data_IF_145597461895
#
_entry.id   IF_145597461895
#
_cell.length_a   1.000
_cell.length_b   1.000
_cell.length_c   1.000
_cell.angle_alpha   90.00
_cell.angle_beta   90.00
_cell.angle_gamma   90.00
#
_symmetry.space_group_name_H-M   'P 1'
#
loop_
_entity.id
_entity.type
_entity.pdbx_description
1 polymer ?
#
# COMPACT_ATOMS: atom_id res chain seq x y z
N UNK A 1 22.17 1.42 18.83
CA UNK A 1 20.86 1.23 18.41
C UNK A 1 20.54 2.46 17.64
N UNK A 2 20.85 3.16 16.13
CA UNK A 2 20.11 4.23 15.62
C UNK A 2 18.75 3.98 15.64
N UNK A 3 18.04 4.59 16.27
CA UNK A 3 16.23 4.78 15.69
C UNK A 3 16.75 5.64 14.02
N UNK A 4 16.77 4.86 12.82
CA UNK A 4 16.55 6.21 11.90
C UNK A 4 14.88 6.11 11.69
N UNK A 5 14.81 8.25 12.22
CA UNK A 5 13.30 8.13 11.41
C UNK A 5 13.66 8.21 10.42
N UNK A 6 12.69 7.64 9.85
CA UNK A 6 12.31 7.59 8.53
C UNK A 6 11.55 9.04 7.89
N UNK A 7 12.54 10.30 6.69
CA UNK A 7 12.22 11.50 6.86
C UNK A 7 11.48 10.86 5.67
N UNK A 8 9.99 10.82 5.94
CA UNK A 8 8.85 10.51 4.32
C UNK A 8 7.89 10.92 4.60
N UNK A 9 6.64 11.80 3.58
CA UNK A 9 5.86 12.07 4.08
C UNK A 9 4.74 10.58 4.28
N UNK A 10 3.90 10.72 5.42
CA UNK A 10 3.04 9.55 5.93
C UNK A 10 1.44 9.67 5.08
N UNK A 11 0.88 9.32 4.95
CA UNK A 11 -0.42 8.94 4.12
C UNK A 11 -1.48 7.49 4.37
N UNK A 12 -2.78 8.20 4.17
CA UNK A 12 -3.70 6.98 4.55
C UNK A 12 -4.80 6.70 3.68
N UNK A 13 -4.99 5.54 3.31
CA UNK A 13 -6.11 5.43 2.32
C UNK A 13 -7.63 4.44 3.35
N UNK A 14 -8.71 4.55 3.57
CA UNK A 14 -9.46 4.14 4.34
C UNK A 14 -10.88 4.30 3.59
N UNK A 15 -10.97 2.87 2.63
CA UNK A 15 -12.04 2.85 1.89
C UNK A 15 -12.45 1.68 0.76
N UNK A 16 -13.80 1.44 0.78
CA UNK A 16 -13.59 -0.28 -0.36
C UNK A 16 -13.13 0.06 -1.25
N UNK A 17 -12.18 -0.64 -1.67
CA UNK A 17 -11.39 -0.81 -3.30
C UNK A 17 -11.98 -1.14 -4.24
N UNK A 18 -12.36 -1.14 -5.58
CA UNK A 18 -12.27 -1.68 -6.73
C UNK A 18 -10.97 -2.40 -7.32
N UNK A 19 -11.17 -3.47 -7.74
CA UNK A 19 -10.72 -4.45 -8.44
C UNK A 19 -9.83 -3.34 -9.79
N UNK A 20 -10.11 -3.01 -10.25
CA UNK A 20 -9.80 -1.30 -11.42
C UNK A 20 -8.91 -0.83 -11.05
N UNK A 21 -9.09 -0.44 -9.85
CA UNK A 21 -8.20 0.95 -9.14
C UNK A 21 -6.45 0.84 -9.05
N UNK A 22 -6.25 1.34 -9.41
CA UNK A 22 -4.45 1.46 -9.34
C UNK A 22 -4.38 2.72 -8.12
N UNK A 23 -3.71 1.97 -6.65
CA UNK A 23 -3.72 2.26 -5.59
C UNK A 23 -2.50 3.56 -5.85
N UNK A 24 -1.37 3.22 -6.33
CA UNK A 24 -0.52 4.32 -6.84
C UNK A 24 -1.26 5.14 -7.61
N UNK A 25 -1.84 5.38 -8.57
CA UNK A 25 -2.20 6.23 -8.55
C UNK A 25 -3.35 7.23 -8.27
N UNK A 26 -4.05 6.58 -7.43
CA UNK A 26 -4.90 7.40 -6.52
C UNK A 26 -4.24 7.93 -5.17
N UNK A 27 -2.81 7.54 -4.63
CA UNK A 27 -1.90 8.32 -4.05
C UNK A 27 -1.30 9.58 -4.37
N UNK A 28 -0.89 8.98 -6.08
CA UNK A 28 -0.03 9.99 -6.70
C UNK A 28 -0.97 11.34 -6.71
N UNK A 29 -2.31 11.40 -7.38
CA UNK A 29 -2.96 12.29 -6.87
C UNK A 29 -3.56 12.66 -5.96
N UNK A 30 -3.91 12.00 -4.68
CA UNK A 30 -4.27 12.86 -3.33
C UNK A 30 -3.39 13.56 -2.84
N UNK A 31 -1.92 13.68 -3.71
CA UNK A 31 -0.97 14.07 -2.84
C UNK A 31 0.24 15.16 -4.09
N UNK A 32 -0.95 15.24 -5.01
CA UNK A 32 -0.40 15.81 -5.87
C UNK A 32 1.22 15.44 -6.50
N UNK A 33 1.55 14.11 -6.61
CA UNK A 33 2.75 13.99 -6.80
C UNK A 33 3.45 13.91 -8.11
N UNK A 34 4.36 14.73 -8.87
CA UNK A 34 4.86 14.45 -10.49
C UNK A 34 5.68 13.55 -10.39
N UNK A 35 6.56 13.85 -9.37
CA UNK A 35 7.90 12.73 -9.46
C UNK A 35 7.89 11.94 -7.96
N UNK A 36 6.55 10.77 -8.27
CA UNK A 36 6.60 9.68 -7.20
C UNK A 36 7.58 8.55 -7.37
N UNK A 37 8.67 7.93 -6.33
CA UNK A 37 9.44 7.20 -6.59
C UNK A 37 8.85 5.77 -6.04
N UNK A 38 7.73 6.20 -5.95
CA UNK A 38 7.56 4.82 -4.66
C UNK A 38 7.07 5.01 -3.41
N UNK A 39 6.74 4.17 -3.02
CA UNK A 39 6.51 4.00 -1.25
C UNK A 39 7.94 3.59 -0.63
N UNK A 40 7.78 4.21 0.38
CA UNK A 40 9.16 3.55 1.53
C UNK A 40 8.61 2.34 2.63
N UNK A 41 7.06 3.03 2.80
CA UNK A 41 6.61 1.85 3.60
C UNK A 41 5.38 1.54 3.21
N UNK A 42 5.11 0.80 4.00
CA UNK A 42 3.18 0.19 3.08
C UNK A 42 2.59 -0.47 4.23
N UNK A 43 1.36 -0.09 4.90
CA UNK A 43 0.99 -1.09 5.68
C UNK A 43 -0.35 -1.52 5.15
N UNK A 44 -1.13 -2.55 4.99
CA UNK A 44 -2.40 -2.90 4.58
C UNK A 44 -3.49 -3.74 5.59
N UNK A 45 -4.07 -3.51 5.96
CA UNK A 45 -5.03 -4.15 6.94
C UNK A 45 -6.32 -4.20 5.81
N UNK A 46 -6.88 -5.29 6.09
CA UNK A 46 -7.78 -5.81 5.35
C UNK A 46 -8.17 -7.01 5.17
N UNK A 47 -9.53 -7.74 5.06
CA UNK A 47 -10.01 -9.59 5.40
C UNK A 47 -9.44 -10.11 5.82
N UNK A 48 -9.14 -11.42 6.41
CA UNK A 48 -8.20 -12.68 6.01
C UNK A 48 -8.49 -13.16 4.98
N UNK A 49 -7.42 -13.51 3.73
CA UNK A 49 -7.34 -14.07 2.86
C UNK A 49 -7.73 -13.25 1.30
N UNK A 50 -7.72 -12.22 1.97
CA UNK A 50 -7.66 -11.25 0.65
C UNK A 50 -6.58 -10.83 -0.08
N UNK A 51 -6.70 -11.06 -1.74
CA UNK A 51 -5.52 -10.92 -2.52
C UNK A 51 -5.15 -9.77 -3.14
N UNK A 52 -3.92 -9.35 -3.04
CA UNK A 52 -3.68 -8.21 -4.13
C UNK A 52 -2.60 -8.49 -4.41
N UNK A 53 -2.00 -7.60 -5.87
CA UNK A 53 -0.90 -7.62 -6.25
C UNK A 53 0.00 -6.68 -6.27
N UNK A 54 1.27 -6.63 -5.75
CA UNK A 54 2.35 -5.77 -5.40
C UNK A 54 3.40 -6.12 -6.36
N UNK A 55 3.40 -5.14 -7.27
CA UNK A 55 4.61 -4.99 -8.30
C UNK A 55 4.99 -6.47 -9.05
N UNK A 56 3.37 -7.20 -9.52
CA UNK A 56 3.03 -7.90 -10.59
C UNK A 56 3.07 -9.10 -9.67
N UNK A 57 3.47 -9.16 -8.13
CA UNK A 57 3.51 -10.50 -7.53
C UNK A 57 2.05 -10.68 -6.67
N UNK A 58 1.89 -11.75 -6.79
CA UNK A 58 0.17 -11.80 -6.07
C UNK A 58 0.58 -12.68 -4.60
N UNK A 59 -0.25 -11.06 -3.58
CA UNK A 59 0.07 -11.91 -2.49
C UNK A 59 -1.38 -12.03 -1.55
N UNK A 60 -1.26 -12.93 -0.27
CA UNK A 60 -2.81 -13.14 0.11
C UNK A 60 -2.31 -12.83 1.88
N UNK A 61 -3.48 -12.11 2.17
CA UNK A 61 -3.56 -11.44 3.47
C UNK A 61 -3.47 -12.37 4.43
N UNK A 62 -2.47 -13.00 5.55
CA UNK A 62 -2.43 -13.58 6.36
C UNK A 62 -3.46 -13.25 7.59
N UNK A 63 -3.60 -14.59 8.33
CA UNK A 63 -4.07 -14.87 9.98
C UNK A 63 -4.43 -13.81 10.51
N UNK A 64 -3.44 -12.86 10.27
CA UNK A 64 -3.60 -11.71 11.36
C UNK A 64 -4.48 -10.23 10.88
N UNK A 65 -4.93 -10.61 9.48
CA UNK A 65 -5.61 -9.37 8.69
C UNK A 65 -4.57 -8.22 8.48
N UNK A 66 -3.49 -8.58 8.47
CA UNK A 66 -2.49 -7.24 8.21
C UNK A 66 -1.10 -7.76 7.48
N UNK A 67 -0.65 -6.83 6.34
CA UNK A 67 0.45 -6.89 5.67
C UNK A 67 1.33 -5.84 5.89
N UNK A 68 2.57 -5.89 5.91
CA UNK A 68 3.70 -4.51 6.19
C UNK A 68 4.83 -5.09 5.88
N UNK A 69 5.26 -4.19 4.74
CA UNK A 69 6.36 -3.92 4.51
C UNK A 69 7.55 -3.26 5.14
N UNK A 70 8.38 -3.99 5.95
CA UNK A 70 9.25 -3.28 6.87
C UNK A 70 10.55 -2.49 5.87
N UNK A 71 10.92 -2.57 4.78
CA UNK A 71 12.00 -2.30 3.80
C UNK A 71 11.00 -1.76 2.78
N UNK A 72 12.76 -0.60 2.53
CA UNK A 72 12.16 0.09 0.98
C UNK A 72 11.98 -0.28 0.01
N UNK A 73 10.99 -0.71 -0.68
CA UNK A 73 9.90 -1.08 -1.97
C UNK A 73 9.48 -0.10 -2.87
N UNK A 74 10.28 -0.14 -4.02
CA UNK A 74 9.96 0.95 -4.95
C UNK A 74 8.11 -0.01 -5.44
N UNK A 75 7.72 0.53 -4.62
CA UNK A 75 5.93 -0.21 -5.28
C UNK A 75 5.17 0.89 -6.41
N UNK A 76 5.41 0.11 -6.93
CA UNK A 76 5.05 0.71 -8.77
C UNK A 76 3.33 0.18 -9.00
N UNK A 77 3.54 -0.93 -8.27
CA UNK A 77 1.99 -1.45 -8.43
C UNK A 77 0.78 -2.03 -7.19
N UNK A 78 0.07 -1.34 -6.79
CA UNK A 78 -0.41 -2.09 -6.07
C UNK A 78 -2.33 -2.18 -6.59
N UNK A 79 -2.84 -3.17 -6.37
CA UNK A 79 -4.24 -3.23 -6.18
C UNK A 79 -4.90 -4.30 -6.21
N UNK A 80 -6.45 -4.72 -5.79
CA UNK A 80 -7.08 -5.44 -4.83
C UNK A 80 -7.33 -6.27 -6.09
N UNK A 81 -7.53 -7.81 -5.98
CA UNK A 81 -8.22 -8.47 -6.76
C UNK A 81 -9.18 -9.12 -7.14
N UNK A 82 -10.46 -8.16 -5.76
CA UNK A 82 -11.16 -8.51 -5.62
C UNK A 82 -11.78 -6.83 -5.34
N UNK A 83 -12.75 -6.81 -4.85
CA UNK A 83 -13.84 -5.61 -4.01
C UNK A 83 -13.65 -5.92 -2.79
N UNK A 84 -12.80 -4.84 -1.20
CA UNK A 84 -12.21 -5.39 -0.88
C UNK A 84 -12.32 -3.75 0.40
N UNK A 85 -12.91 -4.03 1.43
CA UNK A 85 -12.72 -2.72 2.38
C UNK A 85 -11.25 -3.38 2.82
N UNK A 86 -10.28 -2.40 2.85
CA UNK A 86 -8.69 -1.96 3.46
C UNK A 86 -8.99 -0.73 4.40
N UNK A 87 -7.60 -0.87 4.60
CA UNK A 87 -7.21 0.39 5.29
C UNK A 87 -5.37 0.12 4.76
N UNK A 88 -4.90 1.11 4.15
CA UNK A 88 -4.15 0.78 3.36
C UNK A 88 -2.95 2.83 4.02
N UNK A 89 -1.84 2.06 4.64
CA UNK A 89 -1.05 3.09 5.20
C UNK A 89 0.03 3.18 4.63
N UNK A 90 0.79 4.79 4.67
CA UNK A 90 1.74 4.55 3.59
C UNK A 90 3.01 5.14 3.72
N UNK A 91 4.16 5.41 3.79
CA UNK A 91 5.20 6.54 3.12
C UNK A 91 5.84 6.30 2.74
N UNK A 92 5.79 7.86 1.59
CA UNK A 92 6.22 7.97 0.67
C UNK A 92 7.40 9.90 0.40
#
# INVERSE_FOLDING_TARGET
MKNGYYTGHVGQLDQIFQPEEDLIAIIRTKHNLRDFKGLVKLGIQAPVGTRFVLNGQAIRIGATGIYELDYTVNVKQLHFEAETEALVDYIY
#
